data_IF_099378161210
#
_entry.id   IF_099378161210
#
_cell.length_a   1.000
_cell.length_b   1.000
_cell.length_c   1.000
_cell.angle_alpha   90.00
_cell.angle_beta   90.00
_cell.angle_gamma   90.00
#
_symmetry.space_group_name_H-M   'P 1'
#
loop_
_entity.id
_entity.type
_entity.pdbx_description
1 polymer ?
2 non-polymer ?
3 non-polymer ?
4 non-polymer ?
5 water ?
#
# COMPACT_ATOMS: atom_id res chain seq x y z
N UNK A 39 6.07 -1.55 21.51
CA UNK A 39 7.48 -1.21 21.13
C UNK A 39 7.51 -0.69 19.69
N UNK A 40 6.74 -1.32 18.82
CA UNK A 40 6.67 -0.91 17.43
C UNK A 40 6.02 0.45 17.32
N UNK A 41 4.84 0.60 17.92
CA UNK A 41 4.11 1.86 17.88
C UNK A 41 5.02 3.05 18.12
N UNK A 42 5.82 2.97 19.17
CA UNK A 42 6.72 4.05 19.50
C UNK A 42 7.77 4.20 18.43
N UNK A 43 8.32 3.09 17.96
CA UNK A 43 9.35 3.14 16.93
C UNK A 43 8.81 3.90 15.74
N UNK A 44 7.64 3.46 15.27
CA UNK A 44 6.95 4.04 14.14
C UNK A 44 6.82 5.54 14.30
N UNK A 45 6.07 5.97 15.31
CA UNK A 45 5.85 7.39 15.58
C UNK A 45 7.13 8.18 15.61
N UNK A 46 8.18 7.61 16.20
CA UNK A 46 9.43 8.34 16.26
C UNK A 46 10.12 8.47 14.92
N UNK A 47 10.12 7.40 14.14
CA UNK A 47 10.78 7.48 12.85
C UNK A 47 10.03 8.42 11.92
N UNK A 48 8.71 8.45 12.04
CA UNK A 48 7.94 9.33 11.20
C UNK A 48 8.39 10.77 11.44
N UNK A 49 8.65 11.09 12.70
CA UNK A 49 9.09 12.43 13.04
C UNK A 49 10.55 12.66 12.69
N UNK A 50 11.42 11.80 13.20
CA UNK A 50 12.84 11.97 12.92
C UNK A 50 13.19 11.98 11.45
N UNK A 51 12.60 11.08 10.67
CA UNK A 51 12.87 11.01 9.24
C UNK A 51 12.08 12.09 8.47
N UNK A 52 11.26 12.85 9.21
CA UNK A 52 10.44 13.93 8.67
C UNK A 52 9.55 13.48 7.53
N UNK A 53 8.77 12.44 7.82
CA UNK A 53 7.85 11.89 6.87
C UNK A 53 6.52 12.62 6.92
N UNK A 54 5.91 12.66 8.10
CA UNK A 54 4.65 13.39 8.26
C UNK A 54 4.70 14.10 9.60
N UNK A 55 4.01 15.22 9.70
CA UNK A 55 3.95 15.99 10.94
C UNK A 55 2.51 15.78 11.40
N UNK A 56 2.33 15.26 12.60
CA UNK A 56 0.98 14.98 13.08
C UNK A 56 0.35 16.09 13.89
N UNK A 57 1.12 17.14 14.14
CA UNK A 57 0.64 18.26 14.94
C UNK A 57 -0.40 19.17 14.29
N UNK A 58 -1.29 18.63 13.48
CA UNK A 58 -2.31 19.44 12.84
C UNK A 58 -3.55 19.48 13.74
N UNK A 59 -4.14 20.67 13.92
CA UNK A 59 -5.32 20.90 14.75
C UNK A 59 -6.54 20.03 14.51
N UNK A 60 -6.47 19.13 13.55
CA UNK A 60 -7.63 18.26 13.29
C UNK A 60 -7.21 16.81 13.29
N UNK A 61 -7.69 16.10 14.31
CA UNK A 61 -7.39 14.70 14.50
C UNK A 61 -7.67 13.86 13.27
N UNK A 62 -6.69 13.07 12.87
CA UNK A 62 -6.84 12.19 11.73
C UNK A 62 -6.47 12.81 10.41
N UNK A 63 -5.71 13.89 10.44
CA UNK A 63 -5.32 14.56 9.22
C UNK A 63 -3.91 15.06 9.40
N UNK A 64 -2.98 14.46 8.68
CA UNK A 64 -1.59 14.82 8.81
C UNK A 64 -1.00 15.51 7.60
N UNK A 65 0.16 16.12 7.81
CA UNK A 65 0.88 16.84 6.78
C UNK A 65 2.05 16.08 6.24
N UNK A 66 2.18 16.02 4.92
CA UNK A 66 3.31 15.33 4.32
C UNK A 66 4.48 16.30 4.21
N UNK A 67 5.54 16.07 4.97
CA UNK A 67 6.71 16.94 4.92
C UNK A 67 7.51 16.58 3.68
N UNK A 68 8.47 17.42 3.28
CA UNK A 68 9.27 17.15 2.09
C UNK A 68 9.73 15.71 1.91
N UNK A 69 10.49 15.20 2.88
CA UNK A 69 11.01 13.84 2.75
C UNK A 69 9.90 12.81 2.53
N UNK A 70 8.92 12.81 3.43
CA UNK A 70 7.82 11.88 3.29
C UNK A 70 7.25 11.99 1.88
N UNK A 71 6.96 13.20 1.46
CA UNK A 71 6.40 13.42 0.13
C UNK A 71 7.20 12.76 -0.98
N UNK A 72 8.52 12.77 -0.86
CA UNK A 72 9.37 12.17 -1.89
C UNK A 72 9.18 10.67 -1.95
N UNK A 73 9.05 10.04 -0.79
CA UNK A 73 8.86 8.60 -0.73
C UNK A 73 7.52 8.27 -1.37
N UNK A 74 6.51 9.07 -1.04
CA UNK A 74 5.15 8.91 -1.56
C UNK A 74 5.21 9.06 -3.07
N UNK A 75 5.98 10.04 -3.51
CA UNK A 75 6.15 10.31 -4.92
C UNK A 75 6.71 9.08 -5.64
N UNK A 76 7.82 8.53 -5.14
CA UNK A 76 8.42 7.35 -5.78
C UNK A 76 7.57 6.10 -5.68
N UNK A 77 6.85 5.95 -4.58
CA UNK A 77 5.99 4.79 -4.41
C UNK A 77 4.93 4.85 -5.49
N UNK A 78 4.36 6.03 -5.69
CA UNK A 78 3.33 6.21 -6.71
C UNK A 78 3.86 6.02 -8.13
N UNK A 79 5.13 6.36 -8.36
CA UNK A 79 5.71 6.18 -9.67
C UNK A 79 5.68 4.68 -10.03
N UNK A 80 6.14 3.85 -9.10
CA UNK A 80 6.16 2.42 -9.27
C UNK A 80 4.77 1.93 -9.59
N UNK A 81 3.80 2.38 -8.79
CA UNK A 81 2.42 1.98 -8.99
C UNK A 81 1.88 2.36 -10.35
N UNK A 82 1.98 3.65 -10.70
CA UNK A 82 1.48 4.12 -11.99
C UNK A 82 2.12 3.44 -13.17
N UNK A 83 3.39 3.10 -13.04
CA UNK A 83 4.09 2.44 -14.13
C UNK A 83 3.35 1.13 -14.46
N UNK A 84 2.87 0.45 -13.43
CA UNK A 84 2.15 -0.78 -13.63
C UNK A 84 0.75 -0.49 -14.14
N UNK A 85 0.02 0.34 -13.40
CA UNK A 85 -1.34 0.68 -13.77
C UNK A 85 -1.51 1.29 -15.17
N UNK A 86 -0.60 2.15 -15.58
CA UNK A 86 -0.74 2.79 -16.88
C UNK A 86 -0.62 1.88 -18.09
N UNK A 87 -0.26 0.62 -17.89
CA UNK A 87 -0.15 -0.29 -19.02
C UNK A 87 -1.51 -0.51 -19.65
N UNK A 88 -2.54 -0.71 -18.82
CA UNK A 88 -3.87 -0.98 -19.32
C UNK A 88 -4.98 -0.21 -18.67
N UNK A 89 -4.62 0.81 -17.90
CA UNK A 89 -5.63 1.65 -17.24
C UNK A 89 -5.46 3.08 -17.71
N UNK A 90 -6.55 3.84 -17.69
CA UNK A 90 -6.51 5.24 -18.10
C UNK A 90 -6.76 6.11 -16.87
N UNK A 91 -5.77 6.91 -16.47
CA UNK A 91 -5.96 7.74 -15.30
C UNK A 91 -6.93 8.87 -15.59
N UNK A 92 -7.77 9.17 -14.60
CA UNK A 92 -8.75 10.23 -14.72
C UNK A 92 -8.72 11.02 -13.42
N UNK A 93 -9.69 11.91 -13.24
CA UNK A 93 -9.78 12.71 -12.03
C UNK A 93 -11.18 13.26 -11.90
N UNK A 94 -11.97 12.64 -11.02
CA UNK A 94 -13.35 13.03 -10.75
C UNK A 94 -13.42 13.94 -9.56
N UNK A 95 -14.58 14.59 -9.35
CA UNK A 95 -14.82 15.52 -8.25
C UNK A 95 -14.67 14.92 -6.86
N UNK A 96 -14.62 15.80 -5.87
CA UNK A 96 -14.48 15.40 -4.49
C UNK A 96 -15.84 15.26 -3.85
N UNK A 97 -16.74 16.18 -4.18
CA UNK A 97 -18.08 16.22 -3.60
C UNK A 97 -19.20 15.47 -4.31
N UNK A 98 -20.05 14.84 -3.52
CA UNK A 98 -21.20 14.07 -4.02
C UNK A 98 -22.45 14.49 -3.27
N UNK A 99 -23.55 14.70 -4.01
CA UNK A 99 -24.83 15.11 -3.46
C UNK A 99 -25.61 13.92 -2.90
N UNK A 100 -26.39 14.13 -1.85
CA UNK A 100 -27.19 13.06 -1.24
C UNK A 100 -27.84 12.19 -2.29
N UNK A 101 -28.56 12.84 -3.20
CA UNK A 101 -29.25 12.16 -4.30
C UNK A 101 -28.41 11.02 -4.86
N UNK A 102 -27.18 11.31 -5.26
CA UNK A 102 -26.29 10.31 -5.83
C UNK A 102 -25.72 9.33 -4.83
N UNK A 103 -25.20 9.85 -3.72
CA UNK A 103 -24.58 9.02 -2.69
C UNK A 103 -25.51 7.96 -2.14
N UNK A 104 -26.75 8.35 -1.85
CA UNK A 104 -27.74 7.44 -1.29
C UNK A 104 -28.49 6.62 -2.33
N UNK A 105 -28.10 6.73 -3.60
CA UNK A 105 -28.78 5.98 -4.65
C UNK A 105 -28.60 4.47 -4.51
N UNK A 106 -27.60 4.06 -3.74
CA UNK A 106 -27.37 2.63 -3.53
C UNK A 106 -28.10 2.16 -2.28
N UNK A 107 -28.31 0.85 -2.18
CA UNK A 107 -29.00 0.28 -1.04
C UNK A 107 -28.02 0.01 0.11
N UNK A 108 -27.18 -1.00 -0.07
CA UNK A 108 -26.22 -1.39 0.96
C UNK A 108 -25.03 -0.43 1.09
N UNK A 109 -24.49 0.02 -0.04
CA UNK A 109 -23.34 0.93 -0.08
C UNK A 109 -23.57 2.20 0.74
N UNK A 110 -24.75 2.79 0.62
CA UNK A 110 -25.07 4.00 1.38
C UNK A 110 -25.14 3.67 2.87
N UNK A 111 -25.62 2.47 3.17
CA UNK A 111 -25.76 1.97 4.54
C UNK A 111 -24.38 1.65 5.12
N UNK A 112 -23.43 1.38 4.23
CA UNK A 112 -22.07 1.06 4.64
C UNK A 112 -21.24 2.27 5.07
N UNK A 113 -21.57 3.44 4.52
CA UNK A 113 -20.85 4.66 4.86
C UNK A 113 -21.79 5.72 5.47
N UNK A 114 -23.02 5.31 5.77
CA UNK A 114 -24.03 6.16 6.37
C UNK A 114 -23.53 7.31 7.25
N UNK A 115 -23.03 6.94 8.42
CA UNK A 115 -22.54 7.90 9.40
C UNK A 115 -21.02 7.98 9.35
N UNK A 116 -20.45 7.67 8.20
CA UNK A 116 -19.00 7.73 8.08
C UNK A 116 -18.60 8.81 7.09
N UNK A 117 -19.60 9.55 6.63
CA UNK A 117 -19.41 10.60 5.66
C UNK A 117 -19.43 12.01 6.26
N UNK A 118 -18.58 12.90 5.76
CA UNK A 118 -18.55 14.29 6.21
C UNK A 118 -19.50 15.04 5.29
N UNK A 119 -20.24 16.01 5.83
CA UNK A 119 -21.18 16.75 4.99
C UNK A 119 -20.98 18.25 4.94
N UNK A 120 -20.94 18.82 3.73
CA UNK A 120 -20.85 20.26 3.61
C UNK A 120 -22.31 20.62 3.47
N UNK A 121 -22.75 21.58 4.27
CA UNK A 121 -24.15 21.99 4.28
C UNK A 121 -24.34 23.44 3.87
N UNK A 122 -23.32 24.26 4.08
CA UNK A 122 -23.41 25.67 3.73
C UNK A 122 -22.40 26.09 2.69
N UNK A 123 -22.81 27.05 1.87
CA UNK A 123 -21.95 27.61 0.84
C UNK A 123 -21.77 29.04 1.27
N UNK A 124 -20.70 29.31 2.01
CA UNK A 124 -20.47 30.66 2.49
C UNK A 124 -21.27 30.75 3.77
N UNK A 125 -22.30 31.59 3.79
CA UNK A 125 -23.12 31.73 4.98
C UNK A 125 -24.50 31.16 4.72
N UNK A 126 -24.78 30.85 3.47
CA UNK A 126 -26.08 30.30 3.11
C UNK A 126 -26.10 28.78 3.04
N UNK A 127 -27.21 28.20 3.47
CA UNK A 127 -27.37 26.77 3.48
C UNK A 127 -27.66 26.24 2.08
N UNK A 128 -26.81 25.33 1.62
CA UNK A 128 -26.97 24.74 0.31
C UNK A 128 -28.32 24.03 0.28
N UNK A 129 -29.02 24.12 -0.83
CA UNK A 129 -30.31 23.46 -0.92
C UNK A 129 -30.13 22.00 -1.29
N UNK A 130 -28.97 21.46 -0.96
CA UNK A 130 -28.67 20.07 -1.29
C UNK A 130 -27.32 19.74 -0.65
N UNK A 131 -27.34 18.90 0.38
CA UNK A 131 -26.12 18.52 1.08
C UNK A 131 -25.12 17.91 0.11
N UNK A 132 -23.85 18.15 0.38
CA UNK A 132 -22.77 17.60 -0.43
C UNK A 132 -21.84 16.86 0.52
N UNK A 133 -21.55 15.62 0.17
CA UNK A 133 -20.70 14.77 0.98
C UNK A 133 -19.30 14.62 0.41
N UNK A 134 -18.29 14.65 1.27
CA UNK A 134 -16.93 14.45 0.78
C UNK A 134 -16.88 12.97 0.41
N UNK A 135 -16.25 12.65 -0.70
CA UNK A 135 -16.17 11.27 -1.14
C UNK A 135 -15.43 10.39 -0.14
N UNK A 136 -16.00 9.20 0.15
CA UNK A 136 -15.41 8.22 1.08
C UNK A 136 -14.69 7.25 0.15
N UNK A 137 -15.21 7.20 -1.07
CA UNK A 137 -14.74 6.37 -2.15
C UNK A 137 -15.61 6.90 -3.28
N UNK A 138 -15.19 6.77 -4.53
CA UNK A 138 -15.91 7.39 -5.63
C UNK A 138 -16.97 6.66 -6.47
N UNK A 139 -17.48 5.52 -6.01
CA UNK A 139 -18.47 4.81 -6.82
C UNK A 139 -19.65 5.70 -7.20
N UNK A 140 -20.24 6.37 -6.21
CA UNK A 140 -21.38 7.22 -6.47
C UNK A 140 -21.03 8.51 -7.20
N UNK A 141 -19.75 8.73 -7.47
CA UNK A 141 -19.32 9.93 -8.17
C UNK A 141 -19.09 9.64 -9.64
N UNK A 142 -18.44 8.53 -9.92
CA UNK A 142 -18.12 8.15 -11.29
C UNK A 142 -19.19 7.36 -12.00
N UNK A 143 -19.86 6.48 -11.29
CA UNK A 143 -20.86 5.65 -11.94
C UNK A 143 -21.96 6.36 -12.69
N UNK A 144 -22.51 7.45 -12.13
CA UNK A 144 -23.55 8.09 -12.92
C UNK A 144 -22.96 8.65 -14.23
N UNK A 145 -21.69 9.01 -14.16
CA UNK A 145 -20.98 9.54 -15.32
C UNK A 145 -20.71 8.39 -16.30
N UNK A 146 -20.51 7.19 -15.74
CA UNK A 146 -20.24 6.00 -16.55
C UNK A 146 -21.46 5.64 -17.37
N UNK A 147 -22.62 5.93 -16.79
CA UNK A 147 -23.89 5.67 -17.45
C UNK A 147 -23.91 6.41 -18.78
N UNK A 148 -23.26 7.57 -18.81
CA UNK A 148 -23.19 8.36 -20.02
C UNK A 148 -22.09 7.86 -20.93
N UNK A 149 -20.89 7.68 -20.40
CA UNK A 149 -19.79 7.23 -21.24
C UNK A 149 -20.00 5.88 -21.90
N UNK A 150 -20.86 5.03 -21.33
CA UNK A 150 -21.08 3.72 -21.91
C UNK A 150 -22.33 3.61 -22.79
N UNK A 151 -22.10 3.20 -24.04
CA UNK A 151 -23.18 3.05 -25.01
C UNK A 151 -23.11 1.71 -25.75
N UNK A 152 -22.07 1.50 -26.54
CA UNK A 152 -21.94 0.25 -27.30
C UNK A 152 -20.93 -0.73 -26.72
N UNK A 153 -21.07 -1.99 -27.08
CA UNK A 153 -20.15 -3.02 -26.62
C UNK A 153 -18.78 -2.68 -27.20
N UNK A 154 -18.76 -1.80 -28.19
CA UNK A 154 -17.50 -1.41 -28.78
C UNK A 154 -16.76 -0.53 -27.79
N UNK A 155 -17.51 0.03 -26.84
CA UNK A 155 -16.95 0.88 -25.81
C UNK A 155 -16.23 0.10 -24.72
N UNK A 156 -16.69 -1.11 -24.44
CA UNK A 156 -16.09 -1.93 -23.40
C UNK A 156 -14.93 -2.76 -23.93
N UNK A 157 -13.97 -3.11 -23.04
CA UNK A 157 -13.95 -2.76 -21.63
C UNK A 157 -13.27 -1.42 -21.35
N UNK A 158 -13.62 -0.81 -20.23
CA UNK A 158 -13.02 0.45 -19.81
C UNK A 158 -12.33 0.19 -18.50
N UNK A 159 -11.14 0.74 -18.32
CA UNK A 159 -10.39 0.56 -17.08
C UNK A 159 -9.79 1.88 -16.62
N UNK A 160 -10.36 2.45 -15.56
CA UNK A 160 -9.90 3.72 -15.04
C UNK A 160 -9.38 3.66 -13.62
N UNK A 161 -8.65 4.70 -13.22
CA UNK A 161 -8.10 4.81 -11.87
C UNK A 161 -7.69 6.24 -11.58
N UNK A 162 -7.65 6.59 -10.30
CA UNK A 162 -7.23 7.91 -9.87
C UNK A 162 -6.60 7.82 -8.48
N UNK A 163 -5.76 8.80 -8.15
CA UNK A 163 -5.11 8.87 -6.86
C UNK A 163 -5.60 10.19 -6.29
N UNK A 164 -6.59 10.11 -5.43
CA UNK A 164 -7.19 11.30 -4.88
C UNK A 164 -7.21 11.22 -3.38
N UNK A 165 -7.79 12.22 -2.75
CA UNK A 165 -7.90 12.21 -1.31
C UNK A 165 -9.35 11.96 -0.95
N UNK A 166 -9.57 10.94 -0.11
CA UNK A 166 -10.92 10.58 0.32
C UNK A 166 -11.06 10.78 1.83
N UNK A 167 -12.30 10.84 2.30
CA UNK A 167 -12.57 11.09 3.70
C UNK A 167 -13.47 10.05 4.36
N UNK A 168 -13.15 9.69 5.60
CA UNK A 168 -13.94 8.71 6.33
C UNK A 168 -13.95 9.01 7.81
N UNK A 169 -15.12 9.35 8.33
CA UNK A 169 -15.31 9.67 9.75
C UNK A 169 -15.50 8.36 10.51
N UNK A 170 -14.43 7.89 11.15
CA UNK A 170 -14.48 6.61 11.85
C UNK A 170 -14.00 6.58 13.31
N UNK A 171 -13.56 5.40 13.72
CA UNK A 171 -13.03 5.06 15.06
C UNK A 171 -12.29 6.17 15.78
N UNK A 172 -12.78 6.52 16.93
CA UNK A 172 -12.03 7.49 17.58
C UNK A 172 -10.50 7.20 17.37
N UNK A 173 -9.95 5.96 17.27
CA UNK A 173 -8.48 5.83 17.17
C UNK A 173 -7.81 5.93 15.81
N UNK A 174 -7.33 7.18 15.74
CA UNK A 174 -6.58 7.81 14.67
C UNK A 174 -5.21 7.20 14.61
N UNK A 175 -4.85 6.65 13.45
CA UNK A 175 -3.51 6.07 13.34
C UNK A 175 -2.81 6.50 12.06
N UNK A 176 -1.67 7.23 12.21
CA UNK A 176 -0.82 7.77 11.14
C UNK A 176 -0.64 6.78 9.99
N UNK A 177 -1.05 7.20 8.79
CA UNK A 177 -1.00 6.39 7.54
C UNK A 177 -1.75 5.07 7.54
N UNK A 178 -2.41 4.74 8.64
CA UNK A 178 -3.09 3.45 8.76
C UNK A 178 -4.58 3.60 8.98
N UNK A 179 -4.93 4.66 9.69
CA UNK A 179 -6.32 4.96 9.99
C UNK A 179 -6.43 6.47 10.10
N UNK A 180 -6.60 7.14 8.97
CA UNK A 180 -6.70 8.58 8.94
C UNK A 180 -8.09 9.00 8.50
N UNK A 181 -8.44 10.25 8.75
CA UNK A 181 -9.75 10.77 8.36
C UNK A 181 -9.61 11.25 6.91
N UNK A 182 -8.44 11.76 6.57
CA UNK A 182 -8.20 12.18 5.20
C UNK A 182 -7.18 11.22 4.60
N UNK A 183 -7.65 10.29 3.80
CA UNK A 183 -6.77 9.33 3.18
C UNK A 183 -6.16 10.10 2.03
N UNK A 184 -4.96 10.61 2.27
CA UNK A 184 -4.29 11.42 1.27
C UNK A 184 -3.81 10.69 0.03
N UNK A 185 -3.59 9.39 0.11
CA UNK A 185 -3.12 8.67 -1.06
C UNK A 185 -4.01 7.50 -1.44
N UNK A 186 -5.28 7.80 -1.67
CA UNK A 186 -6.24 6.77 -2.03
C UNK A 186 -6.25 6.49 -3.52
N UNK A 187 -5.74 5.35 -3.93
CA UNK A 187 -5.76 5.00 -5.35
C UNK A 187 -6.92 4.05 -5.56
N UNK A 188 -7.90 4.47 -6.34
CA UNK A 188 -9.04 3.63 -6.60
C UNK A 188 -9.13 3.39 -8.09
N UNK A 189 -9.30 2.14 -8.48
CA UNK A 189 -9.43 1.78 -9.89
C UNK A 189 -10.80 1.19 -10.04
N UNK A 190 -11.47 1.50 -11.16
CA UNK A 190 -12.80 0.99 -11.45
C UNK A 190 -12.82 0.50 -12.88
N UNK A 191 -13.41 -0.67 -13.10
CA UNK A 191 -13.46 -1.23 -14.45
C UNK A 191 -14.87 -1.57 -14.89
N UNK A 192 -15.07 -1.66 -16.21
CA UNK A 192 -16.36 -1.97 -16.77
C UNK A 192 -16.22 -3.06 -17.83
N UNK A 193 -17.04 -4.08 -17.75
CA UNK A 193 -16.97 -5.18 -18.69
C UNK A 193 -18.32 -5.54 -19.28
N UNK A 194 -18.30 -6.28 -20.39
CA UNK A 194 -19.52 -6.71 -21.07
C UNK A 194 -20.12 -7.95 -20.42
N UNK A 195 -19.27 -8.85 -19.95
CA UNK A 195 -19.75 -10.08 -19.36
C UNK A 195 -19.21 -10.34 -17.97
N UNK A 196 -20.01 -11.00 -17.14
CA UNK A 196 -19.61 -11.34 -15.78
C UNK A 196 -18.30 -12.13 -15.83
N UNK A 197 -18.07 -12.79 -16.96
CA UNK A 197 -16.87 -13.56 -17.14
C UNK A 197 -15.65 -12.67 -17.07
N UNK A 198 -15.57 -11.71 -17.98
CA UNK A 198 -14.43 -10.80 -18.02
C UNK A 198 -14.25 -10.09 -16.69
N UNK A 199 -15.34 -9.82 -15.99
CA UNK A 199 -15.23 -9.16 -14.71
C UNK A 199 -14.35 -9.98 -13.79
N UNK A 200 -14.69 -11.26 -13.63
CA UNK A 200 -13.90 -12.13 -12.77
C UNK A 200 -12.48 -12.22 -13.26
N UNK A 201 -12.32 -12.17 -14.57
CA UNK A 201 -11.00 -12.23 -15.14
C UNK A 201 -10.22 -11.00 -14.68
N UNK A 202 -10.91 -9.86 -14.58
CA UNK A 202 -10.30 -8.60 -14.14
C UNK A 202 -9.84 -8.71 -12.70
N UNK A 203 -10.70 -9.28 -11.84
CA UNK A 203 -10.33 -9.46 -10.46
C UNK A 203 -8.98 -10.19 -10.42
N UNK A 204 -8.80 -11.17 -11.30
CA UNK A 204 -7.54 -11.90 -11.34
C UNK A 204 -6.41 -10.99 -11.75
N UNK A 205 -6.65 -10.19 -12.78
CA UNK A 205 -5.64 -9.25 -13.29
C UNK A 205 -5.24 -8.27 -12.20
N UNK A 206 -6.22 -7.77 -11.48
CA UNK A 206 -5.97 -6.82 -10.41
C UNK A 206 -5.06 -7.44 -9.38
N UNK A 207 -5.39 -8.65 -8.94
CA UNK A 207 -4.61 -9.35 -7.94
C UNK A 207 -3.16 -9.49 -8.38
N UNK A 208 -2.97 -9.72 -9.68
CA UNK A 208 -1.62 -9.86 -10.18
C UNK A 208 -0.90 -8.54 -10.17
N UNK A 209 -1.65 -7.48 -10.41
CA UNK A 209 -1.09 -6.15 -10.43
C UNK A 209 -0.62 -5.77 -9.03
N UNK A 210 -1.41 -6.11 -8.02
CA UNK A 210 -1.02 -5.79 -6.66
C UNK A 210 0.16 -6.64 -6.21
N UNK A 211 0.19 -7.90 -6.62
CA UNK A 211 1.33 -8.73 -6.25
C UNK A 211 2.57 -8.06 -6.79
N UNK A 212 2.55 -7.70 -8.07
CA UNK A 212 3.71 -7.06 -8.65
C UNK A 212 4.05 -5.77 -7.92
N UNK A 213 3.02 -4.97 -7.65
CA UNK A 213 3.26 -3.72 -6.95
C UNK A 213 3.97 -4.02 -5.66
N UNK A 214 3.32 -4.82 -4.82
CA UNK A 214 3.88 -5.18 -3.54
C UNK A 214 5.25 -5.83 -3.61
N UNK A 215 5.44 -6.75 -4.55
CA UNK A 215 6.74 -7.39 -4.67
C UNK A 215 7.81 -6.34 -4.92
N UNK A 216 7.46 -5.31 -5.68
CA UNK A 216 8.43 -4.24 -5.95
C UNK A 216 8.79 -3.53 -4.67
N UNK A 217 7.84 -3.47 -3.73
CA UNK A 217 8.07 -2.82 -2.45
C UNK A 217 8.65 -3.82 -1.44
N UNK A 218 8.80 -5.07 -1.89
CA UNK A 218 9.34 -6.09 -1.01
C UNK A 218 8.41 -6.37 0.15
N UNK A 219 7.14 -6.08 -0.03
CA UNK A 219 6.14 -6.29 0.98
C UNK A 219 5.48 -7.65 0.78
N UNK A 220 5.44 -8.49 1.83
CA UNK A 220 4.83 -9.82 1.78
C UNK A 220 3.33 -9.65 2.02
N UNK A 221 2.54 -10.67 1.68
CA UNK A 221 1.10 -10.56 1.82
C UNK A 221 0.36 -11.90 1.76
N UNK A 222 -0.86 -11.90 2.31
CA UNK A 222 -1.72 -13.07 2.34
C UNK A 222 -2.97 -12.68 1.59
N UNK A 223 -3.35 -13.45 0.59
CA UNK A 223 -4.54 -13.13 -0.19
C UNK A 223 -5.68 -14.04 0.19
N UNK A 224 -6.84 -13.47 0.53
CA UNK A 224 -7.98 -14.29 0.92
C UNK A 224 -9.29 -13.68 0.48
N UNK A 225 -10.37 -14.45 0.58
CA UNK A 225 -11.69 -13.98 0.21
C UNK A 225 -12.40 -13.60 1.50
N UNK A 226 -12.66 -12.32 1.71
CA UNK A 226 -13.32 -11.87 2.90
C UNK A 226 -14.68 -12.55 3.05
N UNK A 227 -15.15 -12.70 4.30
CA UNK A 227 -16.44 -13.33 4.61
C UNK A 227 -17.49 -12.41 4.02
N UNK A 228 -18.57 -12.97 3.47
CA UNK A 228 -19.65 -12.20 2.87
C UNK A 228 -20.27 -11.08 3.70
N UNK A 229 -19.88 -10.99 4.97
CA UNK A 229 -20.45 -9.93 5.80
C UNK A 229 -19.45 -8.80 5.97
N UNK A 230 -18.27 -8.98 5.37
CA UNK A 230 -17.22 -7.98 5.43
C UNK A 230 -16.93 -7.41 4.04
N UNK A 231 -17.54 -7.99 3.01
CA UNK A 231 -17.28 -7.51 1.66
C UNK A 231 -17.66 -6.06 1.45
N UNK A 232 -17.05 -5.44 0.45
CA UNK A 232 -17.31 -4.05 0.13
C UNK A 232 -18.82 -3.90 -0.01
N UNK A 233 -19.40 -2.91 0.67
CA UNK A 233 -20.83 -2.64 0.62
C UNK A 233 -21.38 -2.66 -0.79
N UNK A 234 -22.22 -3.64 -1.10
CA UNK A 234 -22.82 -3.73 -2.41
C UNK A 234 -22.15 -4.64 -3.41
N UNK A 235 -20.99 -5.21 -3.08
CA UNK A 235 -20.30 -6.08 -4.03
C UNK A 235 -20.75 -7.52 -3.96
N UNK A 236 -20.18 -8.32 -4.84
CA UNK A 236 -20.46 -9.74 -4.91
C UNK A 236 -19.51 -10.38 -3.94
N UNK A 237 -18.25 -9.96 -4.02
CA UNK A 237 -17.24 -10.48 -3.11
C UNK A 237 -16.01 -9.61 -3.09
N UNK A 238 -15.24 -9.72 -2.02
CA UNK A 238 -14.03 -8.93 -1.85
C UNK A 238 -12.83 -9.81 -1.62
N UNK A 239 -11.76 -9.53 -2.33
CA UNK A 239 -10.53 -10.27 -2.15
C UNK A 239 -9.65 -9.26 -1.47
N UNK A 240 -9.01 -9.64 -0.38
CA UNK A 240 -8.15 -8.71 0.35
C UNK A 240 -6.72 -9.17 0.50
N UNK A 241 -5.83 -8.19 0.64
CA UNK A 241 -4.42 -8.45 0.84
C UNK A 241 -4.15 -7.95 2.26
N UNK A 242 -3.52 -8.79 3.07
CA UNK A 242 -3.20 -8.42 4.44
C UNK A 242 -1.71 -8.66 4.58
N UNK A 243 -1.04 -7.81 5.34
CA UNK A 243 0.39 -7.98 5.58
C UNK A 243 0.54 -7.93 7.09
N UNK A 244 1.70 -8.33 7.58
CA UNK A 244 1.91 -8.38 9.02
C UNK A 244 2.83 -7.30 9.56
N UNK A 245 2.34 -6.55 10.54
CA UNK A 245 3.11 -5.48 11.14
C UNK A 245 3.99 -6.02 12.26
N UNK A 246 5.18 -5.42 12.46
CA UNK A 246 6.12 -5.84 13.50
C UNK A 246 5.51 -6.02 14.89
N UNK A 247 4.27 -5.60 15.08
CA UNK A 247 3.65 -5.75 16.38
C UNK A 247 2.71 -6.95 16.35
N UNK A 248 2.99 -7.87 15.43
CA UNK A 248 2.17 -9.07 15.33
C UNK A 248 0.75 -8.84 14.86
N UNK A 249 0.41 -7.60 14.54
CA UNK A 249 -0.93 -7.29 14.07
C UNK A 249 -0.98 -7.27 12.55
N UNK A 250 -2.16 -7.53 12.01
CA UNK A 250 -2.39 -7.56 10.59
C UNK A 250 -2.88 -6.22 10.08
N UNK A 251 -2.53 -5.91 8.83
CA UNK A 251 -2.95 -4.66 8.19
C UNK A 251 -3.45 -4.90 6.78
N UNK A 252 -4.70 -4.55 6.51
CA UNK A 252 -5.29 -4.71 5.17
C UNK A 252 -4.60 -3.70 4.25
N UNK A 253 -3.77 -4.17 3.30
CA UNK A 253 -3.09 -3.25 2.43
C UNK A 253 -3.62 -3.17 1.02
N UNK A 254 -4.79 -3.73 0.77
CA UNK A 254 -5.36 -3.67 -0.56
C UNK A 254 -6.58 -4.55 -0.74
N UNK A 255 -7.57 -4.09 -1.49
CA UNK A 255 -8.76 -4.87 -1.74
C UNK A 255 -9.21 -4.76 -3.18
N UNK A 256 -9.79 -5.86 -3.67
CA UNK A 256 -10.32 -5.94 -5.03
C UNK A 256 -11.75 -6.39 -4.82
N UNK A 257 -12.68 -5.76 -5.52
CA UNK A 257 -14.08 -6.13 -5.36
C UNK A 257 -14.72 -6.41 -6.69
N UNK A 258 -15.58 -7.43 -6.71
CA UNK A 258 -16.31 -7.77 -7.92
C UNK A 258 -17.70 -7.26 -7.62
N UNK A 259 -18.11 -6.23 -8.35
CA UNK A 259 -19.40 -5.59 -8.15
C UNK A 259 -20.51 -6.20 -8.99
N UNK A 260 -20.17 -7.21 -9.79
CA UNK A 260 -21.19 -7.81 -10.62
C UNK A 260 -21.97 -6.72 -11.32
N UNK A 261 -23.29 -6.83 -11.34
CA UNK A 261 -24.09 -5.82 -12.01
C UNK A 261 -24.90 -5.02 -11.01
N UNK A 262 -24.59 -5.17 -9.74
CA UNK A 262 -25.32 -4.46 -8.70
C UNK A 262 -25.34 -2.95 -8.93
N UNK A 263 -24.17 -2.34 -9.09
CA UNK A 263 -24.11 -0.91 -9.32
C UNK A 263 -24.63 -0.52 -10.70
N UNK A 264 -24.39 -1.39 -11.68
CA UNK A 264 -24.86 -1.13 -13.03
C UNK A 264 -26.36 -0.85 -13.01
N UNK A 265 -27.11 -1.70 -12.31
CA UNK A 265 -28.55 -1.55 -12.23
C UNK A 265 -28.94 -0.33 -11.42
N UNK A 266 -28.16 -0.02 -10.40
CA UNK A 266 -28.48 1.13 -9.56
C UNK A 266 -28.35 2.44 -10.32
N UNK A 267 -27.30 2.57 -11.11
CA UNK A 267 -27.06 3.80 -11.86
C UNK A 267 -27.41 3.72 -13.33
N UNK A 268 -28.06 2.64 -13.73
CA UNK A 268 -28.47 2.44 -15.12
C UNK A 268 -27.33 2.49 -16.12
N UNK A 269 -26.32 1.63 -15.95
CA UNK A 269 -25.21 1.61 -16.88
C UNK A 269 -25.42 0.43 -17.82
N UNK A 270 -26.09 0.67 -18.93
CA UNK A 270 -26.38 -0.38 -19.91
C UNK A 270 -25.54 -0.19 -21.15
N UNK A 271 -25.45 -1.22 -21.98
CA UNK A 271 -24.70 -1.15 -23.21
C UNK A 271 -25.40 -1.97 -24.28
N UNK A 272 -25.22 -1.57 -25.54
CA UNK A 272 -25.83 -2.23 -26.68
C UNK A 272 -25.01 -3.43 -27.15
N UNK A 273 -25.64 -4.60 -27.18
CA UNK A 273 -24.96 -5.82 -27.61
C UNK A 273 -24.90 -5.84 -29.13
N UNK A 274 -24.02 -6.68 -29.71
CA UNK A 274 -23.93 -6.75 -31.18
C UNK A 274 -25.24 -7.15 -31.87
N UNK A 275 -26.19 -7.68 -31.10
CA UNK A 275 -27.49 -8.07 -31.65
C UNK A 275 -28.46 -6.89 -31.63
N UNK A 276 -28.39 -6.08 -30.57
CA UNK A 276 -29.27 -4.93 -30.46
C UNK A 276 -30.01 -4.89 -29.14
N UNK A 277 -29.54 -5.69 -28.18
CA UNK A 277 -30.16 -5.74 -26.87
C UNK A 277 -29.46 -4.78 -25.92
N UNK A 278 -30.06 -4.57 -24.76
CA UNK A 278 -29.49 -3.68 -23.76
C UNK A 278 -29.34 -4.36 -22.40
N UNK A 279 -28.12 -4.82 -22.12
CA UNK A 279 -27.83 -5.49 -20.86
C UNK A 279 -26.96 -4.63 -19.94
N UNK A 280 -27.05 -4.89 -18.64
CA UNK A 280 -26.25 -4.16 -17.67
C UNK A 280 -24.81 -4.63 -17.68
N UNK A 281 -23.89 -3.70 -17.48
CA UNK A 281 -22.47 -4.01 -17.48
C UNK A 281 -22.03 -4.73 -16.21
N UNK A 282 -20.86 -5.35 -16.29
CA UNK A 282 -20.28 -6.05 -15.14
C UNK A 282 -19.08 -5.24 -14.69
N UNK A 283 -19.10 -4.81 -13.42
CA UNK A 283 -18.04 -3.96 -12.88
C UNK A 283 -17.20 -4.56 -11.76
N UNK A 284 -15.99 -4.01 -11.60
CA UNK A 284 -15.08 -4.38 -10.52
C UNK A 284 -14.34 -3.11 -10.14
N UNK A 285 -13.77 -3.07 -8.94
CA UNK A 285 -13.01 -1.93 -8.47
C UNK A 285 -12.04 -2.41 -7.42
N UNK A 286 -10.91 -1.73 -7.29
CA UNK A 286 -9.91 -2.12 -6.31
C UNK A 286 -9.06 -0.92 -5.89
N UNK A 287 -8.54 -0.95 -4.67
CA UNK A 287 -7.76 0.18 -4.21
C UNK A 287 -6.72 -0.04 -3.12
N UNK A 288 -5.86 0.96 -2.94
CA UNK A 288 -4.79 0.94 -1.95
C UNK A 288 -4.84 2.29 -1.30
N UNK A 289 -4.13 2.45 -0.18
CA UNK A 289 -4.10 3.75 0.49
C UNK A 289 -2.69 4.03 1.00
N UNK A 290 -2.58 5.04 1.85
CA UNK A 290 -1.31 5.42 2.45
C UNK A 290 -0.73 4.23 3.22
N UNK A 291 -1.57 3.24 3.50
CA UNK A 291 -1.12 2.04 4.22
C UNK A 291 0.02 1.37 3.51
N UNK A 292 0.03 1.47 2.19
CA UNK A 292 1.12 0.87 1.44
C UNK A 292 2.42 1.52 1.88
N UNK A 293 2.40 2.82 2.15
CA UNK A 293 3.63 3.50 2.55
C UNK A 293 3.96 3.19 4.00
N UNK A 294 2.90 3.06 4.81
CA UNK A 294 3.09 2.72 6.20
C UNK A 294 3.87 1.41 6.27
N UNK A 295 3.34 0.39 5.62
CA UNK A 295 4.00 -0.91 5.65
C UNK A 295 5.39 -0.97 5.06
N UNK A 296 5.69 -0.16 4.05
CA UNK A 296 7.04 -0.20 3.50
C UNK A 296 8.01 0.30 4.56
N UNK A 297 7.57 1.28 5.32
CA UNK A 297 8.38 1.83 6.38
C UNK A 297 8.51 0.82 7.50
N UNK A 298 7.36 0.27 7.93
CA UNK A 298 7.31 -0.68 9.01
C UNK A 298 7.97 -2.03 8.75
N UNK A 299 7.65 -2.65 7.62
CA UNK A 299 8.20 -3.95 7.33
C UNK A 299 9.71 -4.03 7.19
N UNK A 300 10.32 -3.03 6.57
CA UNK A 300 11.77 -3.03 6.43
C UNK A 300 12.34 -2.11 7.48
N UNK A 301 11.60 -2.01 8.58
CA UNK A 301 12.02 -1.18 9.71
C UNK A 301 13.44 -1.49 10.12
N UNK A 302 13.90 -0.92 11.22
CA UNK A 302 15.27 -1.14 11.61
C UNK A 302 15.59 -0.37 12.87
N UNK A 303 16.75 -0.66 13.45
CA UNK A 303 17.19 0.03 14.67
C UNK A 303 17.83 1.33 14.26
N UNK A 304 18.44 1.33 13.08
CA UNK A 304 19.09 2.51 12.54
C UNK A 304 18.09 3.49 11.96
N UNK A 305 16.86 3.05 11.76
CA UNK A 305 15.83 3.91 11.21
C UNK A 305 15.12 3.32 10.01
N UNK A 306 15.06 4.07 8.93
CA UNK A 306 14.40 3.58 7.73
C UNK A 306 15.33 2.77 6.88
N UNK A 307 14.74 1.82 6.15
CA UNK A 307 15.46 0.98 5.21
C UNK A 307 14.42 0.78 4.12
N UNK A 308 14.66 1.35 2.95
CA UNK A 308 13.69 1.28 1.87
C UNK A 308 14.22 0.68 0.60
N UNK A 309 13.33 0.14 -0.23
CA UNK A 309 13.72 -0.45 -1.51
C UNK A 309 14.33 0.69 -2.30
N UNK A 310 15.47 0.46 -2.97
CA UNK A 310 16.12 1.52 -3.75
C UNK A 310 15.20 2.41 -4.59
N UNK A 311 14.17 1.82 -5.19
CA UNK A 311 13.26 2.60 -6.00
C UNK A 311 12.22 3.41 -5.25
N UNK A 312 12.32 3.42 -3.93
CA UNK A 312 11.36 4.15 -3.10
C UNK A 312 12.04 5.25 -2.32
N UNK A 313 13.31 5.04 -1.98
CA UNK A 313 14.07 6.03 -1.22
C UNK A 313 14.18 7.35 -1.95
N UNK A 314 14.31 8.43 -1.18
CA UNK A 314 14.45 9.78 -1.73
C UNK A 314 15.69 9.85 -2.58
N UNK A 315 16.71 9.10 -2.19
CA UNK A 315 17.98 9.04 -2.91
C UNK A 315 18.39 7.58 -2.97
N UNK A 316 19.00 7.16 -4.07
CA UNK A 316 19.44 5.79 -4.18
C UNK A 316 20.90 5.71 -3.81
N UNK A 317 21.62 6.79 -4.07
CA UNK A 317 23.04 6.85 -3.79
C UNK A 317 23.43 8.20 -3.22
N UNK A 318 23.93 8.22 -1.99
CA UNK A 318 24.37 9.47 -1.39
C UNK A 318 25.90 9.42 -1.35
N UNK A 319 26.55 10.40 -1.97
CA UNK A 319 28.01 10.44 -1.99
C UNK A 319 28.56 11.26 -0.83
N UNK A 320 29.39 10.63 -0.01
CA UNK A 320 29.97 11.34 1.13
C UNK A 320 31.48 11.45 1.00
N UNK A 321 31.99 12.66 0.73
CA UNK A 321 33.44 12.84 0.60
C UNK A 321 34.10 12.98 1.96
N UNK A 322 35.19 12.25 2.15
CA UNK A 322 35.96 12.28 3.40
C UNK A 322 37.14 13.21 3.20
N UNK A 323 37.25 14.24 4.05
CA UNK A 323 38.32 15.22 3.91
C UNK A 323 38.84 15.81 5.22
N UNK A 324 40.16 15.97 5.30
CA UNK A 324 40.81 16.56 6.47
C UNK A 324 41.88 17.55 6.03
N UNK A 325 41.59 18.33 4.99
CA UNK A 325 42.57 19.31 4.51
C UNK A 325 43.79 18.58 3.94
N UNK A 326 43.54 17.63 3.05
CA UNK A 326 44.60 16.85 2.42
C UNK A 326 44.13 16.34 1.07
N UNK A 327 44.43 17.09 0.01
CA UNK A 327 44.04 16.73 -1.35
C UNK A 327 42.54 16.96 -1.51
N UNK A 328 41.98 17.77 -0.61
CA UNK A 328 40.56 18.10 -0.61
C UNK A 328 40.06 18.47 -2.00
N UNK A 329 40.64 19.52 -2.58
CA UNK A 329 40.25 19.99 -3.90
C UNK A 329 40.16 18.84 -4.91
N UNK A 330 40.89 17.77 -4.64
CA UNK A 330 40.90 16.62 -5.54
C UNK A 330 39.84 15.60 -5.16
N UNK A 331 39.56 15.47 -3.87
CA UNK A 331 38.56 14.54 -3.41
C UNK A 331 37.22 15.08 -3.90
N UNK A 332 36.99 16.37 -3.64
CA UNK A 332 35.76 17.02 -4.07
C UNK A 332 35.50 16.87 -5.55
N UNK A 333 36.39 17.37 -6.39
CA UNK A 333 36.20 17.27 -7.83
C UNK A 333 35.99 15.81 -8.27
N UNK A 334 36.41 14.88 -7.43
CA UNK A 334 36.25 13.47 -7.75
C UNK A 334 34.80 13.07 -7.49
N UNK A 335 34.26 13.60 -6.39
CA UNK A 335 32.88 13.32 -6.00
C UNK A 335 31.91 13.98 -7.00
N UNK A 336 32.15 15.24 -7.29
CA UNK A 336 31.31 15.98 -8.23
C UNK A 336 31.27 15.23 -9.55
N UNK A 337 32.43 14.86 -10.06
CA UNK A 337 32.47 14.13 -11.32
C UNK A 337 31.57 12.92 -11.21
N UNK A 338 31.64 12.25 -10.05
CA UNK A 338 30.83 11.05 -9.83
C UNK A 338 29.35 11.37 -9.78
N UNK A 339 28.97 12.41 -9.05
CA UNK A 339 27.56 12.81 -8.96
C UNK A 339 27.00 12.95 -10.36
N UNK A 340 27.56 13.88 -11.12
CA UNK A 340 27.12 14.12 -12.48
C UNK A 340 27.03 12.81 -13.25
N UNK A 341 28.11 12.04 -13.19
CA UNK A 341 28.18 10.78 -13.89
C UNK A 341 27.02 9.85 -13.54
N UNK A 342 26.63 9.84 -12.28
CA UNK A 342 25.52 8.99 -11.85
C UNK A 342 24.17 9.52 -12.33
N UNK A 343 23.98 10.83 -12.27
CA UNK A 343 22.73 11.43 -12.72
C UNK A 343 22.46 11.05 -14.17
N UNK A 344 23.49 11.19 -14.99
CA UNK A 344 23.39 10.87 -16.41
C UNK A 344 23.03 9.41 -16.64
N UNK A 345 23.31 8.56 -15.66
CA UNK A 345 22.99 7.15 -15.81
C UNK A 345 21.56 6.87 -15.34
N UNK A 346 20.94 7.88 -14.74
CA UNK A 346 19.58 7.73 -14.27
C UNK A 346 19.46 7.42 -12.79
N UNK A 347 20.39 7.92 -11.99
CA UNK A 347 20.35 7.67 -10.56
C UNK A 347 19.81 8.85 -9.79
N UNK A 348 19.10 8.57 -8.70
CA UNK A 348 18.60 9.63 -7.84
C UNK A 348 19.73 9.73 -6.84
N UNK A 349 20.73 10.54 -7.17
CA UNK A 349 21.91 10.72 -6.34
C UNK A 349 21.95 12.06 -5.61
N UNK A 350 22.68 12.10 -4.50
CA UNK A 350 22.83 13.32 -3.73
C UNK A 350 24.24 13.41 -3.13
N UNK A 351 24.94 14.49 -3.46
CA UNK A 351 26.29 14.71 -2.93
C UNK A 351 26.21 15.51 -1.64
N UNK A 352 26.53 14.89 -0.52
CA UNK A 352 26.46 15.59 0.76
C UNK A 352 27.79 16.23 1.07
N UNK A 353 27.98 17.47 0.60
CA UNK A 353 29.22 18.17 0.83
C UNK A 353 29.11 19.17 1.98
N UNK A 354 28.15 18.94 2.86
CA UNK A 354 27.99 19.81 4.02
C UNK A 354 29.26 19.73 4.84
N UNK A 355 29.49 20.74 5.67
CA UNK A 355 30.67 20.77 6.50
C UNK A 355 30.42 20.20 7.89
N UNK A 356 30.34 18.89 7.97
CA UNK A 356 30.13 18.23 9.25
C UNK A 356 30.84 16.90 9.23
N UNK A 357 30.99 16.31 10.40
CA UNK A 357 31.65 15.03 10.52
C UNK A 357 30.97 13.93 9.73
N UNK A 358 31.76 13.22 8.94
CA UNK A 358 31.23 12.14 8.10
C UNK A 358 30.38 11.16 8.91
N UNK A 359 30.61 11.10 10.21
CA UNK A 359 29.82 10.19 11.03
C UNK A 359 28.38 10.63 11.03
N UNK A 360 28.16 11.89 11.39
CA UNK A 360 26.82 12.46 11.42
C UNK A 360 26.13 12.23 10.07
N UNK A 361 26.85 12.45 8.98
CA UNK A 361 26.27 12.23 7.67
C UNK A 361 25.82 10.77 7.54
N UNK A 362 26.69 9.84 7.90
CA UNK A 362 26.35 8.42 7.81
C UNK A 362 25.02 8.13 8.50
N UNK A 363 24.90 8.61 9.72
CA UNK A 363 23.70 8.41 10.52
C UNK A 363 22.48 8.94 9.80
N UNK A 364 22.53 10.21 9.42
CA UNK A 364 21.40 10.85 8.75
C UNK A 364 20.86 10.07 7.57
N UNK A 365 21.68 9.91 6.53
CA UNK A 365 21.24 9.19 5.35
C UNK A 365 20.90 7.75 5.64
N UNK A 366 21.39 7.24 6.75
CA UNK A 366 21.10 5.86 7.11
C UNK A 366 19.74 5.76 7.78
N UNK A 367 19.43 6.72 8.64
CA UNK A 367 18.14 6.70 9.33
C UNK A 367 17.03 7.10 8.38
N UNK A 368 17.41 7.74 7.28
CA UNK A 368 16.45 8.16 6.26
C UNK A 368 16.19 7.08 5.24
N UNK A 369 17.00 6.03 5.26
CA UNK A 369 16.80 4.94 4.32
C UNK A 369 17.51 4.93 2.99
N UNK A 370 18.51 5.78 2.78
CA UNK A 370 19.22 5.75 1.50
C UNK A 370 19.86 4.38 1.42
N UNK A 371 19.69 3.68 0.30
CA UNK A 371 20.26 2.33 0.11
C UNK A 371 21.78 2.23 0.04
N UNK A 372 22.40 3.13 -0.72
CA UNK A 372 23.84 3.06 -0.90
C UNK A 372 24.56 4.35 -0.58
N UNK A 373 25.65 4.21 0.16
CA UNK A 373 26.48 5.33 0.53
C UNK A 373 27.81 5.12 -0.14
N UNK A 374 28.27 6.10 -0.91
CA UNK A 374 29.54 5.97 -1.59
C UNK A 374 30.49 6.97 -0.92
N UNK A 375 31.54 6.44 -0.31
CA UNK A 375 32.52 7.26 0.39
C UNK A 375 33.82 7.36 -0.41
N UNK A 376 34.37 8.56 -0.48
CA UNK A 376 35.61 8.79 -1.20
C UNK A 376 36.59 9.60 -0.36
N UNK A 377 37.82 9.09 -0.26
CA UNK A 377 38.84 9.77 0.51
C UNK A 377 40.15 9.77 -0.26
N UNK A 378 41.17 10.50 0.23
CA UNK A 378 42.47 10.58 -0.42
C UNK A 378 42.97 9.23 -0.91
N UNK A 379 43.06 8.28 0.01
CA UNK A 379 43.52 6.93 -0.29
C UNK A 379 42.80 6.37 -1.51
N UNK A 380 41.64 5.75 -1.27
CA UNK A 380 40.83 5.14 -2.32
C UNK A 380 40.89 5.94 -3.60
N UNK A 381 40.78 7.26 -3.47
CA UNK A 381 40.83 8.15 -4.62
C UNK A 381 42.09 7.93 -5.43
N UNK A 382 43.24 7.98 -4.76
CA UNK A 382 44.53 7.78 -5.42
C UNK A 382 44.71 6.31 -5.73
N UNK A 383 43.68 5.68 -6.28
CA UNK A 383 43.71 4.27 -6.62
C UNK A 383 42.59 3.98 -7.61
N UNK A 384 41.72 4.97 -7.81
CA UNK A 384 40.60 4.82 -8.73
C UNK A 384 39.47 3.98 -8.17
N UNK A 385 39.30 4.03 -6.85
CA UNK A 385 38.26 3.25 -6.18
C UNK A 385 37.60 4.00 -5.05
N UNK A 386 36.50 3.46 -4.55
CA UNK A 386 35.75 4.07 -3.46
C UNK A 386 35.15 3.00 -2.55
N UNK A 387 34.48 3.45 -1.49
CA UNK A 387 33.85 2.53 -0.55
C UNK A 387 32.34 2.60 -0.66
N UNK A 388 31.70 1.48 -0.97
CA UNK A 388 30.24 1.42 -1.10
C UNK A 388 29.65 0.65 0.06
N UNK A 389 28.78 1.31 0.83
CA UNK A 389 28.16 0.68 1.98
C UNK A 389 26.66 0.41 1.77
N UNK A 390 26.20 -0.80 2.12
CA UNK A 390 24.79 -1.19 2.00
C UNK A 390 24.03 -0.76 3.24
N UNK A 391 22.75 -0.48 3.09
CA UNK A 391 21.92 -0.05 4.22
C UNK A 391 21.25 -1.23 4.89
N UNK A 392 20.82 -2.20 4.09
CA UNK A 392 20.13 -3.38 4.59
C UNK A 392 21.06 -4.30 5.36
N UNK A 393 22.29 -4.43 4.88
CA UNK A 393 23.29 -5.29 5.49
C UNK A 393 24.32 -4.55 6.32
N UNK A 394 25.02 -3.63 5.69
CA UNK A 394 26.04 -2.88 6.40
C UNK A 394 27.36 -3.17 5.73
N UNK A 395 27.34 -4.18 4.86
CA UNK A 395 28.54 -4.56 4.13
C UNK A 395 29.15 -3.39 3.40
N UNK A 396 30.42 -3.13 3.65
CA UNK A 396 31.10 -2.07 2.96
C UNK A 396 31.98 -2.85 2.01
N UNK A 397 32.07 -2.41 0.76
CA UNK A 397 32.91 -3.10 -0.20
C UNK A 397 33.74 -2.04 -0.91
N UNK A 398 34.64 -2.49 -1.78
CA UNK A 398 35.46 -1.54 -2.51
C UNK A 398 35.31 -1.84 -3.98
N UNK A 399 34.93 -0.82 -4.75
CA UNK A 399 34.74 -0.99 -6.18
C UNK A 399 35.51 0.07 -6.94
N UNK A 400 35.69 -0.17 -8.24
CA UNK A 400 36.43 0.74 -9.09
C UNK A 400 35.51 1.80 -9.67
N UNK A 401 35.78 3.05 -9.35
CA UNK A 401 34.99 4.14 -9.85
C UNK A 401 34.92 4.05 -11.37
N UNK A 402 35.72 3.16 -11.95
CA UNK A 402 35.79 3.00 -13.40
C UNK A 402 34.68 2.16 -14.01
N UNK A 403 33.66 1.86 -13.23
CA UNK A 403 32.55 1.06 -13.73
C UNK A 403 31.52 0.91 -12.64
N UNK A 404 31.73 1.67 -11.57
CA UNK A 404 30.87 1.68 -10.39
C UNK A 404 29.38 1.75 -10.72
N UNK A 405 29.05 2.46 -11.80
CA UNK A 405 27.67 2.61 -12.20
C UNK A 405 26.96 1.27 -12.23
N UNK A 406 27.60 0.28 -12.84
CA UNK A 406 27.02 -1.05 -12.93
C UNK A 406 27.09 -1.82 -11.62
N UNK A 407 28.09 -1.50 -10.80
CA UNK A 407 28.25 -2.16 -9.52
C UNK A 407 27.05 -1.81 -8.65
N UNK A 408 26.66 -0.53 -8.71
CA UNK A 408 25.54 -0.03 -7.93
C UNK A 408 24.21 -0.65 -8.35
N UNK A 409 23.93 -0.69 -9.64
CA UNK A 409 22.69 -1.28 -10.11
C UNK A 409 22.55 -2.69 -9.57
N UNK A 410 23.60 -3.48 -9.71
CA UNK A 410 23.56 -4.84 -9.21
C UNK A 410 23.23 -4.80 -7.72
N UNK A 411 23.98 -4.00 -6.98
CA UNK A 411 23.76 -3.86 -5.54
C UNK A 411 22.31 -3.54 -5.19
N UNK A 412 21.70 -2.64 -5.95
CA UNK A 412 20.31 -2.26 -5.72
C UNK A 412 19.39 -3.45 -5.94
N UNK A 413 19.64 -4.21 -6.99
CA UNK A 413 18.80 -5.37 -7.28
C UNK A 413 18.94 -6.33 -6.10
N UNK A 414 20.15 -6.41 -5.57
CA UNK A 414 20.41 -7.32 -4.46
C UNK A 414 19.70 -6.91 -3.18
N UNK A 415 19.72 -5.62 -2.87
CA UNK A 415 19.06 -5.14 -1.66
C UNK A 415 17.55 -5.41 -1.64
N UNK A 416 16.89 -5.26 -2.79
CA UNK A 416 15.45 -5.49 -2.83
C UNK A 416 15.15 -6.95 -2.55
N UNK A 417 15.84 -7.83 -3.26
CA UNK A 417 15.67 -9.27 -3.10
C UNK A 417 15.88 -9.69 -1.66
N UNK A 418 16.93 -9.16 -1.03
CA UNK A 418 17.19 -9.51 0.35
C UNK A 418 16.03 -9.03 1.21
N UNK A 419 15.71 -7.74 1.14
CA UNK A 419 14.63 -7.15 1.92
C UNK A 419 13.32 -7.88 1.69
N UNK A 420 13.05 -8.21 0.42
CA UNK A 420 11.82 -8.92 0.08
C UNK A 420 11.84 -10.30 0.71
N UNK A 421 12.97 -10.98 0.61
CA UNK A 421 13.12 -12.31 1.19
C UNK A 421 12.93 -12.28 2.69
N UNK A 422 13.84 -11.61 3.39
CA UNK A 422 13.77 -11.49 4.83
C UNK A 422 12.32 -11.28 5.21
N UNK A 423 11.70 -10.30 4.55
CA UNK A 423 10.31 -9.94 4.80
C UNK A 423 9.35 -11.13 4.72
N UNK A 424 9.50 -11.94 3.69
CA UNK A 424 8.62 -13.10 3.55
C UNK A 424 8.85 -14.14 4.63
N UNK A 425 10.11 -14.39 4.95
CA UNK A 425 10.41 -15.35 5.98
C UNK A 425 9.72 -14.89 7.26
N UNK A 426 10.04 -13.68 7.69
CA UNK A 426 9.45 -13.14 8.90
C UNK A 426 7.94 -13.32 8.96
N UNK A 427 7.26 -13.18 7.83
CA UNK A 427 5.82 -13.31 7.88
C UNK A 427 5.34 -14.74 8.00
N UNK A 428 5.76 -15.59 7.06
CA UNK A 428 5.34 -16.97 7.06
C UNK A 428 5.63 -17.67 8.37
N UNK A 429 6.73 -17.27 9.01
CA UNK A 429 7.09 -17.86 10.29
C UNK A 429 6.13 -17.43 11.38
N UNK A 430 5.13 -16.63 11.03
CA UNK A 430 4.16 -16.17 12.01
C UNK A 430 2.75 -16.63 11.70
N UNK A 431 2.63 -17.43 10.65
CA UNK A 431 1.34 -18.00 10.27
C UNK A 431 1.36 -19.40 10.84
N UNK A 432 0.62 -19.61 11.93
CA UNK A 432 0.57 -20.90 12.61
C UNK A 432 -0.79 -21.59 12.55
N UNK A 433 -0.77 -22.90 12.28
CA UNK A 433 -1.98 -23.70 12.20
C UNK A 433 -2.53 -24.03 13.58
N UNK A 434 -3.83 -24.29 13.65
CA UNK A 434 -4.48 -24.62 14.91
C UNK A 434 -5.66 -25.54 14.66
N UNK A 435 -5.75 -26.59 15.48
CA UNK A 435 -6.83 -27.56 15.36
C UNK A 435 -7.84 -27.32 16.45
N UNK A 436 -7.38 -26.74 17.56
CA UNK A 436 -8.24 -26.46 18.70
C UNK A 436 -8.53 -24.97 18.80
N UNK A 437 -9.79 -24.62 19.07
CA UNK A 437 -10.17 -23.22 19.21
C UNK A 437 -9.42 -22.64 20.41
N UNK A 438 -9.00 -23.53 21.30
CA UNK A 438 -8.28 -23.14 22.50
C UNK A 438 -6.82 -22.93 22.14
N UNK A 439 -6.31 -23.82 21.29
CA UNK A 439 -4.92 -23.73 20.86
C UNK A 439 -4.70 -22.37 20.19
N UNK A 440 -5.74 -21.91 19.50
CA UNK A 440 -5.69 -20.63 18.81
C UNK A 440 -5.47 -19.54 19.83
N UNK A 441 -6.40 -19.42 20.78
CA UNK A 441 -6.31 -18.40 21.81
C UNK A 441 -4.92 -18.37 22.46
N UNK A 442 -4.33 -19.53 22.66
CA UNK A 442 -3.01 -19.59 23.27
C UNK A 442 -1.97 -18.94 22.35
N UNK A 443 -1.91 -19.43 21.12
CA UNK A 443 -0.95 -18.92 20.12
C UNK A 443 -1.09 -17.44 19.85
N UNK A 444 -2.33 -17.00 19.61
CA UNK A 444 -2.60 -15.60 19.33
C UNK A 444 -2.06 -14.74 20.45
N UNK A 445 -2.56 -14.99 21.65
CA UNK A 445 -2.18 -14.25 22.83
C UNK A 445 -0.69 -14.30 23.17
N UNK A 446 -0.04 -15.41 22.87
CA UNK A 446 1.37 -15.54 23.19
C UNK A 446 2.34 -15.18 22.08
N UNK A 447 1.99 -15.48 20.83
CA UNK A 447 2.89 -15.19 19.74
C UNK A 447 2.36 -14.21 18.69
N UNK A 448 1.09 -13.84 18.81
CA UNK A 448 0.43 -12.95 17.87
C UNK A 448 0.48 -13.57 16.49
N UNK A 449 0.69 -12.76 15.45
CA UNK A 449 0.76 -13.33 14.12
C UNK A 449 -0.57 -13.82 13.57
N UNK A 450 -0.48 -14.61 12.51
CA UNK A 450 -1.64 -15.18 11.83
C UNK A 450 -1.92 -16.60 12.27
N UNK A 451 -3.19 -16.95 12.34
CA UNK A 451 -3.63 -18.28 12.74
C UNK A 451 -4.37 -18.96 11.59
N UNK A 452 -3.77 -20.02 11.06
CA UNK A 452 -4.37 -20.79 9.97
C UNK A 452 -5.28 -21.85 10.58
N UNK A 453 -6.40 -22.15 9.93
CA UNK A 453 -7.31 -23.15 10.46
C UNK A 453 -8.38 -23.54 9.45
N UNK A 454 -9.05 -24.66 9.69
CA UNK A 454 -10.10 -25.11 8.80
C UNK A 454 -11.41 -24.58 9.35
N UNK A 455 -12.31 -24.12 8.48
CA UNK A 455 -13.54 -23.55 8.96
C UNK A 455 -14.74 -23.90 8.08
N UNK A 456 -15.89 -24.07 8.71
CA UNK A 456 -17.10 -24.42 7.97
C UNK A 456 -17.57 -23.28 7.08
N UNK A 457 -17.23 -22.06 7.44
CA UNK A 457 -17.63 -20.91 6.64
C UNK A 457 -19.05 -20.46 6.90
N UNK A 458 -19.50 -20.54 8.14
CA UNK A 458 -20.86 -20.12 8.47
C UNK A 458 -20.82 -18.82 9.26
N UNK A 459 -21.81 -17.97 9.04
CA UNK A 459 -21.86 -16.71 9.77
C UNK A 459 -21.71 -16.94 11.26
N UNK A 460 -22.76 -17.46 11.88
CA UNK A 460 -22.80 -17.71 13.32
C UNK A 460 -21.55 -18.37 13.84
N UNK A 461 -21.05 -19.37 13.12
CA UNK A 461 -19.86 -20.06 13.57
C UNK A 461 -18.64 -19.13 13.55
N UNK A 462 -18.56 -18.31 12.49
CA UNK A 462 -17.46 -17.40 12.36
C UNK A 462 -17.47 -16.34 13.45
N UNK A 463 -18.64 -15.74 13.66
CA UNK A 463 -18.80 -14.71 14.68
C UNK A 463 -18.43 -15.30 16.03
N UNK A 464 -18.88 -16.53 16.27
CA UNK A 464 -18.59 -17.20 17.53
C UNK A 464 -17.09 -17.33 17.70
N UNK A 465 -16.41 -17.73 16.63
CA UNK A 465 -14.96 -17.88 16.69
C UNK A 465 -14.30 -16.57 17.10
N UNK A 466 -14.73 -15.47 16.48
CA UNK A 466 -14.16 -14.15 16.77
C UNK A 466 -14.36 -13.71 18.21
N UNK A 467 -15.57 -13.88 18.73
CA UNK A 467 -15.86 -13.49 20.10
C UNK A 467 -15.00 -14.27 21.08
N UNK A 468 -15.07 -15.59 20.98
CA UNK A 468 -14.32 -16.46 21.87
C UNK A 468 -12.82 -16.18 21.84
N UNK A 469 -12.28 -15.93 20.66
CA UNK A 469 -10.85 -15.68 20.55
C UNK A 469 -10.48 -14.20 20.54
N UNK A 470 -11.48 -13.33 20.44
CA UNK A 470 -11.25 -11.88 20.40
C UNK A 470 -10.24 -11.67 19.29
N UNK A 471 -10.70 -11.87 18.07
CA UNK A 471 -9.83 -11.77 16.93
C UNK A 471 -10.73 -11.62 15.71
N UNK A 472 -10.13 -11.34 14.54
CA UNK A 472 -10.93 -11.19 13.32
C UNK A 472 -10.57 -12.26 12.28
N UNK A 473 -11.59 -12.76 11.60
CA UNK A 473 -11.38 -13.75 10.56
C UNK A 473 -11.07 -12.95 9.32
N UNK A 474 -9.82 -13.01 8.88
CA UNK A 474 -9.38 -12.28 7.70
C UNK A 474 -10.14 -12.71 6.45
N UNK A 475 -10.19 -14.00 6.17
CA UNK A 475 -10.89 -14.48 4.99
C UNK A 475 -10.61 -15.95 4.74
N UNK A 476 -11.10 -16.48 3.62
CA UNK A 476 -10.88 -17.89 3.33
C UNK A 476 -10.03 -18.18 2.11
N UNK A 477 -9.77 -19.46 1.92
CA UNK A 477 -8.97 -19.96 0.81
C UNK A 477 -9.45 -21.37 0.54
N UNK A 478 -10.22 -21.54 -0.53
CA UNK A 478 -10.75 -22.85 -0.86
C UNK A 478 -9.68 -23.90 -1.08
N UNK A 479 -9.83 -25.00 -0.36
CA UNK A 479 -8.90 -26.12 -0.47
C UNK A 479 -9.60 -27.39 -0.01
N UNK A 480 -8.83 -28.46 0.19
CA UNK A 480 -9.39 -29.71 0.63
C UNK A 480 -10.20 -29.54 1.90
N UNK A 481 -11.21 -30.38 2.08
CA UNK A 481 -12.06 -30.30 3.26
C UNK A 481 -11.36 -30.62 4.58
N UNK A 482 -12.18 -30.74 5.63
CA UNK A 482 -11.68 -31.03 6.95
C UNK A 482 -12.82 -30.78 7.91
N UNK A 483 -12.49 -30.44 9.16
CA UNK A 483 -13.52 -30.18 10.14
C UNK A 483 -13.31 -28.80 10.79
N UNK A 484 -14.40 -28.03 10.85
CA UNK A 484 -14.32 -26.69 11.43
C UNK A 484 -13.78 -26.69 12.83
N UNK A 485 -12.65 -26.00 13.01
CA UNK A 485 -11.97 -25.89 14.29
C UNK A 485 -12.94 -25.61 15.43
N UNK A 486 -14.10 -25.04 15.10
CA UNK A 486 -15.09 -24.67 16.10
C UNK A 486 -16.22 -25.68 16.29
N UNK A 487 -17.04 -25.84 15.26
CA UNK A 487 -18.18 -26.75 15.31
C UNK A 487 -17.95 -28.16 14.79
N UNK A 488 -16.71 -28.46 14.41
CA UNK A 488 -16.38 -29.78 13.92
C UNK A 488 -17.11 -30.27 12.68
N UNK A 489 -18.01 -29.46 12.11
CA UNK A 489 -18.71 -29.87 10.90
C UNK A 489 -17.72 -29.87 9.73
N UNK A 490 -18.21 -30.13 8.53
CA UNK A 490 -17.33 -30.16 7.38
C UNK A 490 -16.78 -28.77 7.06
N UNK A 491 -15.46 -28.68 6.98
CA UNK A 491 -14.76 -27.43 6.69
C UNK A 491 -14.24 -27.37 5.26
N UNK A 492 -14.95 -26.66 4.37
CA UNK A 492 -14.55 -26.51 2.96
C UNK A 492 -13.43 -25.49 2.77
N UNK A 493 -13.27 -24.60 3.75
CA UNK A 493 -12.28 -23.55 3.63
C UNK A 493 -11.11 -23.54 4.58
N UNK A 494 -10.00 -22.98 4.08
CA UNK A 494 -8.79 -22.79 4.86
C UNK A 494 -8.96 -21.31 5.23
N UNK A 495 -9.09 -21.02 6.52
CA UNK A 495 -9.29 -19.64 6.94
C UNK A 495 -8.16 -19.12 7.78
N UNK A 496 -8.04 -17.79 7.78
CA UNK A 496 -6.99 -17.16 8.56
C UNK A 496 -7.60 -16.24 9.58
N UNK A 497 -6.87 -16.07 10.67
CA UNK A 497 -7.32 -15.33 11.79
C UNK A 497 -6.17 -14.52 12.35
N UNK A 498 -6.47 -13.36 12.92
CA UNK A 498 -5.45 -12.52 13.51
C UNK A 498 -6.09 -11.28 14.11
N UNK A 499 -5.28 -10.49 14.83
CA UNK A 499 -5.73 -9.25 15.44
C UNK A 499 -5.26 -8.14 14.48
N UNK A 500 -6.22 -7.38 13.96
CA UNK A 500 -5.93 -6.38 12.95
C UNK A 500 -5.93 -4.92 13.37
N UNK A 501 -5.60 -4.08 12.39
CA UNK A 501 -5.57 -2.63 12.54
C UNK A 501 -6.88 -2.08 12.00
#
# INVERSE_FOLDING_TARGET
MGSSHHHHHHSSGLVPRGSHMQKPIKKDPNRYHGEKMTEFSEWFHNILEEAEIIDQRYPVKGMHVWMPHGFMIRKNTLKILRRILDRDHEEVLFPLLVPEDELAKEAIHVKGFEDEVYWVTHGGLSKLQRKLALRPTSETVMYPMFALWVRSHTDLPMRFYQVVNTFRYETKHTRPLIRVREITTFKEAHTIHATASEAEEQVERAVEIYKEFFNSLGIPYLITRRPPWDKFPGSEYTVAFDTLMPDGKTLQIGTVHNLGQTFARTFEIKFETPEGDHEYVHQTCYGLSDRVIASVIAIHGDESGLCLPPDVAAHQVVIVPIIFKKAAEEVMEACRELRSRLEAAGFRVHLDDRDIRAGRKYYEWEMRGVPLRVEIGPRDLEKGAAVISRRDTGEKVTADLQGIEETLRELMKDILENLRTRAWERMESEIREAETLEEASRIVDEKRGIISFMWCGEEECGMDVEEKVRVDILGIQEEGSGTCINCGREAPYRAYLARTY
#
